data_IF_461942534899
#
_entry.id   IF_461942534899
#
_cell.length_a   1.000
_cell.length_b   1.000
_cell.length_c   1.000
_cell.angle_alpha   90.00
_cell.angle_beta   90.00
_cell.angle_gamma   90.00
#
_symmetry.space_group_name_H-M   'P 1'
#
loop_
_entity.id
_entity.type
_entity.pdbx_description
1 polymer ?
#
# COMPACT_ATOMS: atom_id res chain seq x y z
N UNK A 1 -16.96 -19.29 -19.01
CA UNK A 1 -15.51 -18.70 -18.64
C UNK A 1 -14.69 -19.75 -18.88
N UNK A 2 -14.03 -19.91 -20.07
CA UNK A 2 -12.86 -20.72 -20.16
C UNK A 2 -11.79 -21.30 -19.16
N UNK A 3 -11.60 -22.25 -18.45
CA UNK A 3 -10.11 -22.83 -17.88
C UNK A 3 -8.75 -21.78 -18.21
N UNK A 4 -8.87 -21.65 -19.80
CA UNK A 4 -7.75 -20.95 -20.45
C UNK A 4 -7.63 -19.47 -19.98
N UNK A 5 -8.65 -18.96 -20.04
CA UNK A 5 -8.90 -17.25 -19.80
C UNK A 5 -8.39 -17.20 -18.47
N UNK A 6 -8.72 -18.62 -17.29
CA UNK A 6 -8.39 -18.13 -16.08
C UNK A 6 -6.80 -18.25 -15.64
N UNK A 7 -6.30 -18.99 -16.25
CA UNK A 7 -4.64 -19.07 -16.25
C UNK A 7 -4.02 -18.14 -16.45
N UNK A 8 -4.49 -17.14 -18.13
CA UNK A 8 -3.97 -15.98 -18.16
C UNK A 8 -4.22 -14.90 -17.34
N UNK A 9 -5.35 -14.86 -16.62
CA UNK A 9 -5.60 -13.75 -15.69
C UNK A 9 -4.61 -13.94 -14.46
N UNK A 10 -4.58 -15.03 -14.04
CA UNK A 10 -3.78 -15.52 -13.27
C UNK A 10 -2.19 -14.81 -12.89
N UNK A 11 -1.94 -15.15 -14.40
CA UNK A 11 -0.69 -14.94 -14.68
C UNK A 11 -0.48 -13.32 -14.99
N UNK A 12 -1.56 -12.74 -15.36
CA UNK A 12 -1.39 -11.33 -15.40
C UNK A 12 -1.79 -10.61 -14.11
N UNK A 13 -1.87 -11.46 -12.93
CA UNK A 13 -2.32 -10.85 -11.45
C UNK A 13 -0.56 -10.76 -10.92
N UNK A 14 -0.54 -12.50 -11.23
CA UNK A 14 0.89 -12.71 -10.54
C UNK A 14 1.82 -11.72 -11.09
N UNK A 15 2.08 -11.06 -12.20
CA UNK A 15 3.03 -10.35 -12.53
C UNK A 15 2.67 -8.84 -12.49
N UNK A 16 1.83 -8.37 -11.45
CA UNK A 16 1.42 -7.04 -10.89
C UNK A 16 1.49 -7.35 -9.57
N UNK A 17 1.83 -8.66 -8.74
CA UNK A 17 2.17 -8.45 -7.12
C UNK A 17 3.09 -8.22 -7.15
N UNK A 18 3.90 -7.78 -7.26
CA UNK A 18 5.33 -7.31 -6.87
C UNK A 18 5.18 -6.15 -7.48
N UNK A 19 5.24 -5.18 -8.56
CA UNK A 19 5.15 -3.97 -8.57
C UNK A 19 4.00 -3.07 -7.80
N UNK A 20 2.78 -3.82 -7.46
CA UNK A 20 1.99 -3.00 -6.54
C UNK A 20 2.14 -3.12 -5.11
N UNK A 21 2.98 -4.38 -4.27
CA UNK A 21 3.54 -4.26 -3.12
C UNK A 21 4.40 -3.16 -2.96
N UNK A 22 5.52 -3.70 -3.72
CA UNK A 22 6.42 -2.33 -3.60
C UNK A 22 5.62 -0.58 -4.11
N UNK A 23 5.02 -0.34 -4.54
CA UNK A 23 4.38 1.09 -4.59
C UNK A 23 3.97 1.52 -3.32
N UNK A 24 3.40 0.32 -2.92
CA UNK A 24 2.35 0.09 -1.45
C UNK A 24 3.72 0.65 -0.28
N UNK A 25 4.41 -0.35 -0.64
CA UNK A 25 5.41 -0.20 0.95
C UNK A 25 6.52 1.50 0.02
N UNK A 26 6.95 1.74 -0.74
CA UNK A 26 7.46 2.54 -0.92
C UNK A 26 6.85 4.19 -0.43
N UNK A 27 5.39 4.00 -0.78
CA UNK A 27 4.52 5.76 -0.32
C UNK A 27 4.19 5.20 1.56
N UNK A 28 4.14 3.81 1.96
CA UNK A 28 4.39 3.97 3.33
C UNK A 28 5.35 4.31 3.84
N UNK A 29 6.69 4.01 3.57
CA UNK A 29 7.80 4.86 4.28
C UNK A 29 8.25 6.00 3.89
N UNK A 30 7.75 6.52 2.83
CA UNK A 30 7.60 7.72 2.77
C UNK A 30 6.72 8.66 3.07
N UNK A 31 5.37 8.56 3.92
CA UNK A 31 4.50 8.78 4.76
C UNK A 31 4.97 8.70 6.21
N UNK A 32 5.79 7.48 6.44
CA UNK A 32 6.42 7.15 7.56
C UNK A 32 7.68 8.28 7.97
N UNK A 33 8.15 8.34 7.01
CA UNK A 33 9.37 9.98 6.67
C UNK A 33 9.03 10.94 7.27
N UNK A 34 7.71 11.71 6.50
CA UNK A 34 7.09 12.54 6.72
C UNK A 34 6.76 12.92 8.17
N UNK A 35 5.72 12.52 8.80
CA UNK A 35 5.67 11.42 9.98
C UNK A 35 6.38 12.17 10.70
N UNK A 36 7.68 11.02 10.84
CA UNK A 36 8.61 11.41 11.74
C UNK A 36 9.36 12.46 12.01
N UNK A 37 9.09 13.27 11.00
CA UNK A 37 9.78 14.77 11.23
C UNK A 37 9.29 15.56 12.02
N UNK A 38 7.83 15.46 12.50
CA UNK A 38 7.11 15.90 13.56
C UNK A 38 5.61 14.64 14.91
N UNK A 39 6.83 13.97 15.20
CA UNK A 39 6.13 12.51 15.51
C UNK A 39 5.10 13.53 16.78
N UNK A 40 3.96 12.26 16.69
CA UNK A 40 2.51 12.82 18.14
C UNK A 40 2.20 11.36 18.00
N UNK A 41 1.50 11.15 19.12
CA UNK A 41 0.81 9.91 19.64
C UNK A 41 0.03 9.10 18.44
N UNK A 42 -0.51 10.56 17.94
CA UNK A 42 -1.88 10.01 17.06
C UNK A 42 -1.04 9.78 15.55
N UNK A 43 0.18 10.17 15.18
CA UNK A 43 0.73 9.76 14.34
C UNK A 43 1.24 8.86 14.25
N UNK A 44 2.06 8.18 15.19
CA UNK A 44 2.76 7.24 15.61
C UNK A 44 1.61 5.99 15.42
N UNK A 45 0.70 6.21 16.46
CA UNK A 45 -0.35 4.98 16.24
C UNK A 45 -1.08 5.00 14.68
N UNK A 46 -1.38 5.94 14.00
CA UNK A 46 -1.53 6.16 12.68
C UNK A 46 -0.40 5.41 11.41
N UNK A 47 0.94 5.30 12.05
CA UNK A 47 1.58 4.70 11.03
C UNK A 47 1.97 2.89 12.00
N UNK A 48 1.80 2.48 12.70
CA UNK A 48 1.58 1.22 13.39
C UNK A 48 0.44 0.47 12.65
N UNK A 49 -1.05 1.30 12.69
CA UNK A 49 -1.94 0.74 11.92
C UNK A 49 -1.43 0.29 10.64
N UNK A 50 -1.12 1.40 10.20
CA UNK A 50 -0.86 1.35 8.07
C UNK A 50 0.41 0.02 8.24
N UNK A 51 1.21 -0.08 9.04
CA UNK A 51 2.20 -0.90 8.97
C UNK A 51 1.25 -2.54 9.15
N UNK A 52 0.55 -2.49 10.42
CA UNK A 52 -0.46 -4.06 10.40
C UNK A 52 -1.31 -3.73 9.23
N UNK A 53 -1.54 -3.10 8.46
CA UNK A 53 -2.55 -3.22 7.73
C UNK A 53 -1.47 -3.79 6.36
N UNK A 54 -0.42 -3.52 6.32
CA UNK A 54 0.81 -3.75 5.00
C UNK A 54 0.74 -5.23 5.21
N UNK A 55 1.10 -5.64 6.52
CA UNK A 55 1.27 -7.11 6.96
C UNK A 55 0.22 -7.70 6.31
N UNK A 56 -0.85 -7.56 6.82
CA UNK A 56 -2.20 -8.01 6.23
C UNK A 56 -2.17 -8.40 4.76
N UNK A 57 -2.25 -7.02 4.09
CA UNK A 57 -2.08 -7.23 2.68
C UNK A 57 -1.56 -8.64 2.09
N UNK A 58 -0.13 -8.39 2.58
CA UNK A 58 0.99 -9.29 2.10
C UNK A 58 0.85 -10.81 2.56
N UNK A 59 0.07 -10.96 3.70
CA UNK A 59 -0.38 -11.94 4.26
C UNK A 59 -1.45 -12.76 3.09
N UNK A 60 -2.42 -11.59 2.91
CA UNK A 60 -4.11 -12.21 1.97
C UNK A 60 -3.35 -12.89 0.92
N UNK A 61 -2.52 -11.83 -0.04
CA UNK A 61 -2.01 -11.96 -1.01
C UNK A 61 -0.82 -13.04 -1.66
N UNK A 62 -0.35 -13.46 -0.79
CA UNK A 62 0.42 -14.54 -0.67
C UNK A 62 -0.52 -15.92 -0.60
N UNK A 63 -1.64 -15.88 0.14
CA UNK A 63 -2.57 -17.01 0.50
C UNK A 63 -3.41 -16.76 -1.06
N UNK A 64 -4.03 -16.15 -1.66
CA UNK A 64 -4.52 -15.83 -2.76
C UNK A 64 -3.81 -16.93 -3.82
N UNK A 65 -2.51 -16.15 -4.19
CA UNK A 65 -1.29 -16.77 -4.90
C UNK A 65 -1.56 -18.59 -4.59
N UNK A 66 -1.03 -19.13 -3.59
CA UNK A 66 -0.97 -20.48 -3.06
C UNK A 66 -2.28 -21.31 -3.28
N UNK A 67 -3.84 -20.75 -3.39
CA UNK A 67 -4.50 -21.14 -3.14
C UNK A 67 -5.09 -21.36 -5.15
N UNK A 68 -4.56 -20.50 -5.91
CA UNK A 68 -5.08 -20.16 -7.22
C UNK A 68 -6.67 -18.97 -7.22
N UNK A 69 -6.82 -18.61 -6.38
CA UNK A 69 -7.84 -17.36 -6.11
C UNK A 69 -7.74 -15.72 -6.89
N UNK A 70 -7.83 -16.60 -8.28
CA UNK A 70 -7.38 -15.25 -9.40
C UNK A 70 -8.66 -13.76 -8.99
N UNK A 71 -9.62 -14.04 -8.27
CA UNK A 71 -10.30 -13.08 -8.02
C UNK A 71 -10.41 -12.23 -6.96
N UNK A 72 -9.80 -13.01 -6.08
CA UNK A 72 -9.09 -13.07 -4.55
C UNK A 72 -8.35 -11.93 -5.09
N UNK A 73 -7.02 -12.54 -5.51
CA UNK A 73 -5.60 -12.02 -5.98
C UNK A 73 -5.98 -10.60 -6.82
N UNK A 74 -6.78 -10.45 -7.38
CA UNK A 74 -7.28 -9.13 -8.36
C UNK A 74 -7.75 -8.30 -7.35
N UNK A 75 -8.97 -8.47 -6.37
CA UNK A 75 -9.34 -7.69 -5.64
C UNK A 75 -8.12 -6.93 -4.88
N UNK A 76 -7.32 -7.51 -4.07
CA UNK A 76 -6.83 -7.41 -2.87
C UNK A 76 -5.61 -6.75 -3.55
N UNK A 77 -5.27 -6.77 -5.41
CA UNK A 77 -4.16 -5.81 -6.06
C UNK A 77 -4.71 -4.29 -6.14
N UNK A 78 -6.27 -4.31 -6.26
CA UNK A 78 -6.68 -3.23 -6.73
C UNK A 78 -6.99 -2.23 -5.35
N UNK A 79 -7.24 -2.82 -4.14
CA UNK A 79 -7.33 -2.62 -2.72
C UNK A 79 -6.10 -2.38 -2.27
N UNK A 80 -4.64 -2.77 -3.04
CA UNK A 80 -3.57 -2.39 -2.33
C UNK A 80 -3.31 -1.15 -3.29
N UNK A 81 -3.90 -1.10 -4.17
CA UNK A 81 -3.56 0.12 -5.51
C UNK A 81 -4.10 1.68 -4.91
N UNK A 82 -5.50 1.42 -4.43
CA UNK A 82 -6.44 2.60 -3.81
C UNK A 82 -5.61 2.53 -2.30
N UNK A 83 -5.26 2.03 -1.97
CA UNK A 83 -4.15 2.44 -0.58
C UNK A 83 -3.29 3.35 -0.96
N UNK A 84 -2.53 2.55 -1.75
CA UNK A 84 -1.37 3.14 -2.22
C UNK A 84 -1.67 4.75 -2.33
N UNK A 85 -2.82 5.32 -3.35
CA UNK A 85 -3.06 6.37 -3.87
C UNK A 85 -3.33 7.30 -2.10
N UNK A 86 -4.53 6.82 -1.41
CA UNK A 86 -4.05 6.98 -0.01
C UNK A 86 -3.69 7.44 0.06
N UNK A 87 -2.66 6.71 0.94
CA UNK A 87 -1.28 7.16 1.59
C UNK A 87 -0.20 8.30 0.65
N UNK A 88 -0.11 8.22 -0.53
CA UNK A 88 0.49 9.34 -0.87
C UNK A 88 -0.37 10.92 -0.91
N UNK A 89 -1.86 10.60 -1.31
CA UNK A 89 -2.38 11.79 -0.31
C UNK A 89 -2.55 12.44 0.53
N UNK A 90 -2.03 11.88 1.65
CA UNK A 90 -2.68 11.97 3.01
C UNK A 90 -0.64 12.84 3.63
N UNK A 91 0.44 12.21 2.66
CA UNK A 91 1.46 12.29 2.87
C UNK A 91 1.97 13.68 2.20
N UNK A 92 1.25 13.89 1.44
CA UNK A 92 0.90 15.48 0.37
C UNK A 92 0.43 16.45 1.45
N UNK A 93 -0.86 16.01 2.44
CA UNK A 93 -1.43 16.82 3.00
C UNK A 93 -0.83 17.07 4.18
N UNK A 94 -0.05 16.01 5.11
CA UNK A 94 1.31 16.38 6.47
C UNK A 94 1.94 17.25 6.06
N UNK A 95 2.63 16.60 4.80
CA UNK A 95 3.83 18.02 4.42
C UNK A 95 3.60 19.12 4.06
N UNK A 96 1.95 19.26 3.18
CA UNK A 96 1.66 20.93 3.56
C UNK A 96 1.43 21.38 4.74
N UNK A 97 0.96 20.42 5.99
CA UNK A 97 0.55 20.94 7.43
C UNK A 97 1.72 21.13 7.95
N UNK A 98 3.01 20.15 7.78
CA UNK A 98 4.48 20.82 8.82
C UNK A 98 5.23 22.03 7.50
N UNK A 99 4.99 21.99 6.50
CA UNK A 99 5.50 23.30 5.75
C UNK A 99 4.78 24.52 5.88
N UNK A 100 3.26 24.61 6.11
CA UNK A 100 2.75 26.21 6.97
C UNK A 100 3.19 26.38 8.69
N UNK A 101 3.71 25.24 9.12
CA UNK A 101 4.36 25.31 10.77
C UNK A 101 5.57 25.44 10.36
N UNK A 102 7.15 25.58 9.21
CA UNK A 102 8.10 25.73 8.82
C UNK A 102 8.71 24.60 9.06
N UNK A 103 7.98 23.82 8.89
CA UNK A 103 9.36 22.34 9.25
C UNK A 103 8.53 21.53 7.78
N UNK A 104 10.01 21.30 6.83
CA UNK A 104 10.33 21.26 5.73
C UNK A 104 10.84 19.94 5.61
N UNK A 105 10.36 18.47 5.10
CA UNK A 105 10.27 17.07 4.70
C UNK A 105 11.43 17.24 3.32
N UNK A 106 12.42 17.31 2.94
CA UNK A 106 13.31 16.80 1.72
C UNK A 106 12.50 15.55 1.12
N UNK A 107 12.31 16.27 -0.37
CA UNK A 107 11.47 14.95 -1.35
C UNK A 107 13.01 13.76 -1.11
#
# INVERSE_FOLDING_TARGET
MNAMDNDELLRMAELRVNPVLDALHNAFDEFSRVVRARPSPSTASIVETMREELIAFVNVITMQMNTGNVFGLVNHLLDAENLTRNIIMFTHDVRYEHGVRGFHVPN
#
